data_IF_196374055017
#
_entry.id   IF_196374055017
#
_cell.length_a   1.000
_cell.length_b   1.000
_cell.length_c   1.000
_cell.angle_alpha   90.00
_cell.angle_beta   90.00
_cell.angle_gamma   90.00
#
_symmetry.space_group_name_H-M   'P 1'
#
loop_
_entity.id
_entity.type
_entity.pdbx_description
1 polymer ?
#
# COMPACT_ATOMS: atom_id res chain seq x y z
N UNK A 1 15.87 41.56 -25.87
CA UNK A 1 15.95 40.05 -26.10
C UNK A 1 15.77 39.05 -25.09
N UNK A 2 14.77 38.18 -24.64
CA UNK A 2 14.26 37.03 -24.15
C UNK A 2 15.42 36.09 -24.22
N UNK A 3 16.65 35.71 -23.14
CA UNK A 3 17.34 34.53 -23.56
C UNK A 3 16.56 33.40 -23.23
N UNK A 4 15.93 32.42 -24.25
CA UNK A 4 15.72 31.04 -23.85
C UNK A 4 16.41 30.26 -23.04
N UNK A 5 16.61 29.72 -21.83
CA UNK A 5 17.25 28.88 -21.01
C UNK A 5 16.53 27.23 -21.24
N UNK A 6 17.27 26.81 -22.23
CA UNK A 6 16.83 25.18 -22.72
C UNK A 6 17.47 24.82 -21.30
N UNK A 7 18.77 24.55 -21.17
CA UNK A 7 18.87 23.95 -20.24
C UNK A 7 17.87 23.60 -18.41
N UNK A 8 17.49 24.79 -18.06
CA UNK A 8 16.80 24.99 -16.88
C UNK A 8 15.45 24.52 -17.47
N UNK A 9 14.76 25.14 -18.64
CA UNK A 9 13.61 24.25 -19.21
C UNK A 9 13.32 22.89 -19.49
N UNK A 10 14.99 21.98 -19.71
CA UNK A 10 14.62 20.79 -19.52
C UNK A 10 14.83 19.91 -18.16
N UNK A 11 15.86 20.65 -16.99
CA UNK A 11 15.74 20.03 -15.67
C UNK A 11 14.19 20.22 -15.43
N UNK A 12 13.55 21.44 -15.44
CA UNK A 12 11.87 21.93 -14.66
C UNK A 12 11.14 21.06 -15.30
N UNK A 13 11.00 20.43 -16.72
CA UNK A 13 10.23 19.01 -16.93
C UNK A 13 10.65 18.22 -16.72
N UNK A 14 12.22 17.63 -16.60
CA UNK A 14 12.35 16.75 -16.21
C UNK A 14 11.97 16.13 -14.45
N UNK A 15 11.82 17.23 -13.81
CA UNK A 15 11.68 16.88 -11.87
C UNK A 15 10.17 16.83 -12.39
N UNK A 16 9.28 17.96 -12.94
CA UNK A 16 8.28 18.28 -12.88
C UNK A 16 7.34 16.58 -13.15
N UNK A 17 7.85 16.18 -14.20
CA UNK A 17 7.35 14.18 -14.95
C UNK A 17 7.60 13.66 -14.13
N UNK A 18 8.65 13.76 -13.33
CA UNK A 18 9.00 12.63 -12.82
C UNK A 18 8.38 12.81 -11.59
N UNK A 19 7.78 13.80 -11.07
CA UNK A 19 6.82 14.11 -9.70
C UNK A 19 5.43 13.36 -10.29
N UNK A 20 5.07 13.55 -11.27
CA UNK A 20 3.70 13.29 -11.76
C UNK A 20 3.86 12.02 -11.63
N UNK A 21 4.49 11.05 -12.57
CA UNK A 21 4.95 9.82 -12.79
C UNK A 21 4.97 9.06 -11.44
N UNK A 22 5.17 9.88 -10.12
CA UNK A 22 5.19 8.87 -9.19
C UNK A 22 3.81 9.33 -8.24
N UNK A 23 3.57 10.47 -8.88
CA UNK A 23 2.19 10.67 -7.55
C UNK A 23 1.08 9.71 -8.29
N UNK A 24 1.05 9.24 -9.64
CA UNK A 24 -0.10 8.79 -10.59
C UNK A 24 0.57 7.16 -10.10
N UNK A 25 1.58 6.85 -9.86
CA UNK A 25 2.37 5.55 -9.47
C UNK A 25 1.54 5.09 -7.78
N UNK A 26 1.74 5.67 -7.31
CA UNK A 26 1.51 5.85 -5.70
C UNK A 26 -0.22 5.73 -6.05
N UNK A 27 -0.74 6.47 -6.09
CA UNK A 27 -3.05 6.65 -6.16
C UNK A 27 -3.05 5.29 -7.22
N UNK A 28 -2.51 5.03 -7.97
CA UNK A 28 -2.93 4.10 -8.67
C UNK A 28 -1.70 2.55 -8.49
N UNK A 29 -1.43 2.72 -7.21
CA UNK A 29 -0.16 1.89 -6.63
C UNK A 29 0.39 0.81 -7.94
N UNK A 30 0.67 1.42 -8.95
CA UNK A 30 1.85 0.78 -9.74
C UNK A 30 2.91 0.10 -9.30
N UNK A 31 3.70 -0.66 -9.97
CA UNK A 31 4.72 -1.25 -9.95
C UNK A 31 5.77 -0.44 -9.75
N UNK A 32 6.83 -0.50 -8.53
CA UNK A 32 7.87 0.68 -8.73
C UNK A 32 8.76 0.20 -9.67
N UNK A 33 9.36 1.27 -10.63
CA UNK A 33 9.94 0.93 -11.49
C UNK A 33 11.01 2.20 -11.80
N UNK A 34 11.44 2.85 -11.17
CA UNK A 34 12.16 4.00 -10.66
C UNK A 34 13.16 4.75 -12.11
N UNK A 35 14.34 3.47 -12.85
CA UNK A 35 15.16 3.51 -13.88
C UNK A 35 14.12 3.69 -14.77
N UNK A 36 13.09 3.49 -14.87
CA UNK A 36 11.97 3.50 -16.54
C UNK A 36 11.37 4.38 -16.12
N UNK A 37 10.68 5.34 -15.15
CA UNK A 37 10.35 6.76 -15.02
C UNK A 37 11.80 7.52 -15.24
N UNK A 38 12.62 7.46 -14.58
CA UNK A 38 13.61 8.46 -14.91
C UNK A 38 13.72 8.70 -16.74
N UNK A 39 13.76 7.98 -17.39
CA UNK A 39 14.36 7.35 -18.93
C UNK A 39 13.07 8.36 -19.19
N UNK A 40 11.78 7.82 -18.92
CA UNK A 40 10.87 8.35 -19.35
C UNK A 40 10.69 9.84 -19.50
N UNK A 41 11.00 10.17 -18.44
CA UNK A 41 10.31 11.30 -17.98
C UNK A 41 11.75 12.41 -19.11
N UNK A 42 12.83 11.91 -18.93
CA UNK A 42 14.47 12.61 -19.27
C UNK A 42 13.71 12.82 -20.88
N UNK A 43 13.50 11.51 -21.77
CA UNK A 43 12.98 11.85 -23.11
C UNK A 43 11.67 12.71 -23.58
N UNK A 44 10.43 13.14 -22.65
CA UNK A 44 9.38 13.60 -22.54
C UNK A 44 9.52 15.01 -22.57
N UNK A 45 10.72 15.38 -21.56
CA UNK A 45 11.78 16.66 -21.11
C UNK A 45 12.10 17.31 -22.23
N UNK A 46 13.11 16.21 -22.96
CA UNK A 46 14.09 16.95 -24.13
C UNK A 46 12.99 16.86 -25.29
N UNK A 47 11.76 16.26 -25.58
CA UNK A 47 10.75 16.46 -26.62
C UNK A 47 10.42 18.28 -26.87
N UNK A 48 9.56 17.87 -25.04
CA UNK A 48 9.50 19.32 -24.81
C UNK A 48 10.20 20.87 -25.11
N UNK A 49 11.96 20.45 -24.77
CA UNK A 49 12.35 21.48 -25.36
C UNK A 49 12.88 21.62 -26.69
N UNK A 50 12.33 20.92 -27.80
CA UNK A 50 12.49 21.15 -28.87
C UNK A 50 11.49 21.69 -29.57
N UNK A 51 9.95 21.27 -29.31
CA UNK A 51 9.15 21.65 -29.57
C UNK A 51 8.86 23.35 -29.04
N UNK A 52 9.34 23.75 -28.04
CA UNK A 52 9.55 25.10 -27.87
C UNK A 52 10.06 25.76 -28.51
N UNK A 53 11.40 25.25 -28.92
CA UNK A 53 12.63 26.40 -29.77
C UNK A 53 11.68 25.52 -31.58
N UNK A 54 10.88 25.29 -32.14
CA UNK A 54 10.52 25.02 -32.81
C UNK A 54 9.10 25.94 -33.02
N UNK A 55 8.48 26.31 -31.93
CA UNK A 55 7.49 27.36 -32.16
C UNK A 55 8.26 28.54 -31.70
N UNK A 56 9.13 28.96 -30.72
CA UNK A 56 9.63 30.26 -30.98
C UNK A 56 10.60 30.73 -32.07
N UNK A 57 10.75 29.94 -33.40
CA UNK A 57 11.26 29.91 -34.18
C UNK A 57 10.13 30.15 -35.68
N UNK A 58 8.78 30.44 -34.91
CA UNK A 58 7.49 29.61 -35.81
C UNK A 58 7.65 28.81 -37.04
N UNK A 59 8.10 27.78 -36.75
CA UNK A 59 8.39 26.54 -37.33
C UNK A 59 7.16 25.35 -37.08
N UNK A 60 6.43 25.62 -35.81
CA UNK A 60 5.35 24.76 -35.50
C UNK A 60 4.57 25.48 -35.61
N UNK A 61 3.01 24.55 -35.83
CA UNK A 61 1.86 25.17 -36.05
C UNK A 61 1.15 24.64 -34.94
N UNK A 62 1.59 23.42 -34.36
CA UNK A 62 0.64 22.66 -33.21
C UNK A 62 0.16 23.43 -31.93
N UNK A 63 -0.95 23.52 -31.83
CA UNK A 63 -1.63 24.57 -30.06
C UNK A 63 -0.86 23.54 -29.01
N UNK A 64 -0.48 23.92 -28.15
CA UNK A 64 0.39 23.79 -27.26
C UNK A 64 -0.28 23.06 -26.23
N UNK A 65 -1.86 22.66 -26.05
CA UNK A 65 -2.82 22.30 -25.69
C UNK A 65 -2.81 20.46 -26.29
N UNK A 66 -2.92 20.53 -28.03
CA UNK A 66 -2.41 19.52 -28.45
C UNK A 66 -1.22 18.93 -27.62
N UNK A 67 -0.32 19.51 -28.00
CA UNK A 67 1.14 19.19 -27.82
C UNK A 67 1.25 18.35 -26.14
N UNK A 68 0.96 19.24 -25.52
CA UNK A 68 0.39 18.82 -23.86
C UNK A 68 -0.25 17.15 -24.08
N UNK A 69 -1.43 16.83 -24.55
CA UNK A 69 -2.08 16.01 -24.58
C UNK A 69 -0.82 14.47 -24.86
N UNK A 70 -0.76 15.06 -26.22
CA UNK A 70 -0.02 14.20 -26.43
C UNK A 70 1.69 13.44 -25.90
N UNK A 71 2.24 14.75 -24.92
CA UNK A 71 2.94 14.17 -23.93
C UNK A 71 2.61 13.63 -22.82
N UNK A 72 1.91 13.45 -22.12
CA UNK A 72 0.92 13.34 -21.12
C UNK A 72 0.66 11.35 -22.04
N UNK A 73 0.32 11.00 -22.78
CA UNK A 73 -0.12 10.22 -23.82
C UNK A 73 1.59 9.33 -23.90
N UNK A 74 2.50 9.66 -24.56
CA UNK A 74 4.13 9.56 -24.53
C UNK A 74 4.72 9.07 -23.49
N UNK A 75 4.54 9.81 -21.91
CA UNK A 75 4.83 9.91 -20.90
C UNK A 75 4.15 8.22 -20.13
N UNK A 76 2.87 8.60 -20.08
CA UNK A 76 2.27 7.41 -19.34
C UNK A 76 2.72 5.88 -20.28
N UNK A 77 2.89 5.43 -22.24
CA UNK A 77 3.27 4.64 -22.72
C UNK A 77 4.63 4.02 -21.75
N UNK A 78 5.75 5.17 -22.02
CA UNK A 78 6.98 4.78 -21.68
C UNK A 78 7.18 4.75 -20.29
N UNK A 79 6.23 5.24 -19.14
CA UNK A 79 6.41 5.03 -18.14
C UNK A 79 5.73 3.51 -17.19
N UNK A 80 4.43 2.92 -17.71
CA UNK A 80 3.72 2.06 -17.13
C UNK A 80 3.63 0.76 -18.23
N UNK A 81 3.81 -0.12 -17.49
CA UNK A 81 2.98 -1.65 -17.79
C UNK A 81 1.20 -1.54 -17.71
N UNK A 82 0.76 -1.88 -19.00
CA UNK A 82 -0.44 -2.47 -18.64
C UNK A 82 -0.68 -3.91 -18.85
N UNK A 83 -1.44 -4.63 -18.31
CA UNK A 83 -1.94 -5.90 -18.56
C UNK A 83 -3.20 -5.86 -18.34
N UNK A 84 -4.06 -6.81 -19.29
CA UNK A 84 -5.59 -6.97 -19.22
C UNK A 84 -6.03 -7.74 -18.26
N UNK A 85 -7.20 -7.35 -17.49
CA UNK A 85 -7.27 -7.72 -16.37
C UNK A 85 -9.18 -8.41 -16.84
N UNK A 86 -9.42 -9.33 -15.56
CA UNK A 86 -10.93 -9.97 -16.11
C UNK A 86 -11.69 -8.48 -15.92
N UNK A 87 -11.41 -7.87 -14.89
CA UNK A 87 -12.55 -6.58 -14.20
C UNK A 87 -12.40 -4.80 -14.83
N UNK A 88 -11.17 -4.86 -15.29
CA UNK A 88 -10.80 -3.43 -16.51
C UNK A 88 -9.84 -4.31 -17.70
N UNK A 89 -10.96 -3.49 -18.85
CA UNK A 89 -9.41 -3.58 -19.48
C UNK A 89 -8.50 -2.25 -19.51
N UNK A 90 -7.56 -2.39 -20.75
CA UNK A 90 -6.25 -1.75 -20.74
C UNK A 90 -7.04 -0.45 -20.94
N UNK A 91 -7.63 0.10 -21.78
CA UNK A 91 -7.78 1.25 -22.31
C UNK A 91 -8.15 2.22 -21.65
N UNK A 92 -9.54 1.58 -20.39
CA UNK A 92 -9.99 2.11 -19.14
C UNK A 92 -8.95 2.29 -18.05
N UNK A 93 -8.00 1.33 -17.99
CA UNK A 93 -6.78 1.87 -17.38
C UNK A 93 -5.79 3.16 -17.06
N UNK A 94 -5.50 2.95 -18.88
CA UNK A 94 -4.60 4.16 -20.02
C UNK A 94 -5.51 5.68 -19.23
N UNK A 95 -6.68 5.62 -19.80
CA UNK A 95 -7.71 6.77 -19.40
C UNK A 95 -7.76 7.08 -18.20
N UNK A 96 -7.24 6.64 -17.21
CA UNK A 96 -7.76 7.21 -16.01
C UNK A 96 -6.00 7.30 -15.32
N UNK A 97 -5.37 6.70 -16.13
CA UNK A 97 -4.23 7.42 -15.59
C UNK A 97 -3.44 8.97 -16.33
N UNK A 98 -4.19 8.97 -17.68
CA UNK A 98 -4.44 10.37 -18.21
C UNK A 98 -5.08 11.55 -17.75
N UNK A 99 -6.18 10.74 -17.06
CA UNK A 99 -7.20 12.41 -16.70
C UNK A 99 -6.03 12.77 -15.23
N UNK A 100 -5.45 11.62 -14.30
CA UNK A 100 -5.08 12.02 -13.21
C UNK A 100 -3.42 12.78 -13.40
N UNK A 101 -3.26 12.26 -14.72
CA UNK A 101 -1.96 13.49 -15.01
C UNK A 101 -2.13 14.63 -15.48
N UNK A 102 -3.14 14.79 -15.97
CA UNK A 102 -3.79 16.14 -17.00
C UNK A 102 -4.20 17.17 -15.80
N UNK A 103 -4.59 16.52 -14.23
CA UNK A 103 -4.88 17.21 -13.50
C UNK A 103 -3.94 17.39 -12.82
N UNK A 104 -2.59 16.52 -12.55
CA UNK A 104 -1.54 16.91 -11.84
C UNK A 104 -0.97 17.95 -12.60
N UNK A 105 -1.00 17.89 -13.93
CA UNK A 105 -0.01 19.41 -14.90
C UNK A 105 -0.38 20.38 -14.91
N UNK A 106 -2.05 20.67 -14.82
CA UNK A 106 -3.09 21.86 -14.68
C UNK A 106 -2.46 22.32 -13.09
N UNK A 107 -2.88 21.68 -11.93
CA UNK A 107 -2.31 21.99 -10.73
C UNK A 107 -1.11 22.70 -10.88
N UNK A 108 0.25 22.24 -11.27
CA UNK A 108 2.03 22.17 -11.41
C UNK A 108 1.78 23.56 -11.90
N UNK A 109 1.05 23.70 -13.15
CA UNK A 109 1.26 24.79 -14.26
C UNK A 109 0.74 26.17 -13.12
N UNK A 110 -0.16 25.97 -12.80
CA UNK A 110 -1.16 26.64 -11.64
C UNK A 110 -0.73 27.32 -10.73
N UNK A 111 0.35 26.33 -9.92
CA UNK A 111 1.40 26.73 -9.17
C UNK A 111 2.84 27.22 -9.46
N UNK A 112 2.78 27.26 -10.92
CA UNK A 112 3.94 28.32 -11.33
C UNK A 112 3.93 29.56 -11.96
N UNK A 113 2.66 29.42 -12.30
CA UNK A 113 1.84 30.98 -12.86
C UNK A 113 1.17 31.70 -11.76
N UNK A 114 0.84 31.59 -10.43
CA UNK A 114 0.59 32.15 -9.03
C UNK A 114 1.68 32.65 -8.62
N UNK A 115 2.96 31.94 -8.75
CA UNK A 115 4.40 32.30 -8.23
C UNK A 115 4.58 32.78 -9.13
N UNK A 116 4.53 33.28 -10.77
CA UNK A 116 5.20 34.48 -11.32
C UNK A 116 4.66 35.57 -11.29
N UNK A 117 3.09 35.76 -11.25
CA UNK A 117 2.27 36.71 -10.96
C UNK A 117 2.92 37.08 -9.27
N UNK A 118 2.56 36.51 -8.21
CA UNK A 118 3.12 37.32 -7.08
C UNK A 118 4.65 37.76 -6.69
N UNK A 119 5.39 37.29 -7.65
CA UNK A 119 6.90 37.38 -8.13
C UNK A 119 7.13 38.98 -8.20
N UNK A 120 6.27 39.47 -9.55
CA UNK A 120 6.20 39.72 -10.33
C UNK A 120 7.14 41.58 -10.60
N UNK A 121 8.24 41.54 -9.88
CA UNK A 121 9.32 42.71 -10.46
C UNK A 121 10.49 42.16 -9.35
N UNK A 122 11.18 40.92 -9.89
CA UNK A 122 12.37 40.62 -9.16
C UNK A 122 13.81 40.27 -9.97
N UNK A 123 14.95 40.33 -9.51
CA UNK A 123 15.95 40.46 -10.93
C UNK A 123 15.92 38.68 -11.57
N UNK A 124 16.72 38.46 -11.84
CA UNK A 124 17.29 37.43 -12.60
C UNK A 124 18.46 36.84 -11.79
N UNK A 125 18.37 37.17 -10.61
CA UNK A 125 19.17 36.10 -9.27
C UNK A 125 17.65 36.06 -8.50
N UNK A 126 16.55 36.60 -8.75
CA UNK A 126 15.30 35.83 -7.91
C UNK A 126 14.82 34.77 -8.51
N UNK A 127 14.74 34.64 -10.24
CA UNK A 127 13.94 33.91 -10.88
C UNK A 127 14.73 32.74 -10.48
N UNK A 128 16.29 32.35 -10.44
CA UNK A 128 17.22 31.39 -10.04
C UNK A 128 16.69 30.92 -8.54
N UNK A 129 16.59 31.60 -7.67
CA UNK A 129 15.99 31.50 -6.29
C UNK A 129 14.14 31.16 -6.62
N UNK A 130 13.64 31.13 -7.19
CA UNK A 130 11.88 30.94 -7.68
C UNK A 130 12.48 28.98 -7.75
N UNK A 131 12.96 29.01 -8.81
CA UNK A 131 13.56 27.54 -9.11
C UNK A 131 14.28 26.57 -8.36
N UNK A 132 15.26 26.82 -7.64
CA UNK A 132 15.63 26.89 -6.44
C UNK A 132 14.71 25.95 -5.50
N UNK A 133 13.84 26.86 -4.93
CA UNK A 133 12.28 26.58 -4.30
C UNK A 133 11.73 25.73 -4.50
N UNK A 134 11.07 25.73 -6.01
CA UNK A 134 10.52 24.50 -6.62
C UNK A 134 11.04 22.89 -6.48
N UNK A 135 12.11 23.12 -6.51
CA UNK A 135 13.08 21.88 -6.60
C UNK A 135 13.49 21.54 -5.29
N UNK A 136 13.54 22.19 -4.37
CA UNK A 136 12.98 21.86 -2.38
C UNK A 136 11.99 20.99 -2.29
N UNK A 137 10.91 22.56 -3.16
CA UNK A 137 8.93 22.07 -2.46
C UNK A 137 8.79 20.65 -3.12
N UNK A 138 9.44 20.34 -4.68
CA UNK A 138 9.21 18.82 -5.26
C UNK A 138 10.26 17.73 -4.19
N UNK A 139 11.10 18.04 -3.71
CA UNK A 139 11.73 17.06 -2.93
C UNK A 139 11.40 16.84 -1.65
N UNK A 140 10.46 17.88 -0.65
CA UNK A 140 10.17 17.54 0.28
C UNK A 140 8.26 16.70 0.19
N UNK A 141 7.80 17.29 -0.73
CA UNK A 141 6.79 16.59 -1.10
C UNK A 141 6.95 14.78 -1.56
N UNK A 142 8.24 14.95 -2.28
CA UNK A 142 8.99 13.55 -2.63
C UNK A 142 9.02 12.97 -1.22
N UNK A 143 9.85 13.25 0.10
CA UNK A 143 10.22 12.49 0.92
C UNK A 143 9.16 12.34 1.48
N UNK A 144 7.63 13.45 1.67
CA UNK A 144 6.81 13.04 2.93
C UNK A 144 5.94 12.04 2.31
N UNK A 145 5.79 11.53 1.00
CA UNK A 145 5.13 11.05 0.24
C UNK A 145 6.12 8.94 0.43
N UNK A 146 7.11 9.45 0.51
CA UNK A 146 7.98 8.33 0.26
C UNK A 146 7.99 7.71 2.38
N UNK A 147 7.65 8.49 2.92
CA UNK A 147 7.15 7.59 4.43
C UNK A 147 6.12 7.50 4.56
N UNK A 148 4.57 8.59 3.56
CA UNK A 148 3.52 8.09 3.79
C UNK A 148 3.24 6.54 2.99
N UNK A 149 4.13 6.22 1.82
CA UNK A 149 3.70 4.80 1.32
C UNK A 149 4.52 3.92 1.93
N UNK A 150 5.88 3.54 2.67
CA UNK A 150 6.02 2.82 3.77
C UNK A 150 5.46 2.80 5.29
N UNK A 151 4.03 3.97 5.78
CA UNK A 151 3.45 3.56 6.43
C UNK A 151 2.13 2.83 5.72
N UNK A 152 2.07 2.88 4.96
CA UNK A 152 0.53 2.17 3.94
C UNK A 152 0.85 0.76 4.05
N UNK A 153 2.47 0.34 3.45
CA UNK A 153 3.11 -0.57 3.13
C UNK A 153 3.12 -1.55 4.87
N UNK A 154 3.62 -0.66 5.18
CA UNK A 154 3.49 -1.28 6.87
C UNK A 154 2.19 -1.73 7.83
N UNK A 155 1.38 -1.02 7.43
CA UNK A 155 -0.15 -1.80 7.76
C UNK A 155 -0.83 -2.47 6.84
N UNK A 156 -0.33 -2.59 5.68
CA UNK A 156 -1.09 -3.76 4.48
C UNK A 156 -0.21 -4.84 5.05
N UNK A 157 0.97 -4.80 5.85
CA UNK A 157 1.90 -6.25 6.02
C UNK A 157 1.42 -6.63 7.68
N UNK A 158 0.44 -5.50 8.43
CA UNK A 158 0.18 -6.18 9.66
C UNK A 158 -1.32 -6.77 9.14
N UNK A 159 -2.31 -6.20 7.97
CA UNK A 159 -3.43 -6.62 8.11
C UNK A 159 -3.37 -7.75 7.08
N UNK A 160 -2.01 -8.15 6.72
CA UNK A 160 -1.79 -9.40 5.96
C UNK A 160 -1.68 -10.69 7.03
N UNK A 161 -1.33 -9.89 8.50
CA UNK A 161 -1.28 -11.41 9.29
C UNK A 161 -2.31 -10.91 10.33
N UNK A 162 -3.78 -10.59 9.68
CA UNK A 162 -4.59 -10.02 10.67
C UNK A 162 -5.77 -11.09 9.83
N UNK A 163 -6.37 -12.35 9.76
CA UNK A 163 -7.42 -12.71 9.03
C UNK A 163 -8.53 -12.80 9.61
N UNK A 164 -9.74 -12.00 8.90
CA UNK A 164 -10.93 -12.58 9.62
C UNK A 164 -11.50 -14.42 9.63
N UNK A 165 -12.13 -14.96 10.36
CA UNK A 165 -12.45 -16.26 10.34
C UNK A 165 -13.92 -16.01 11.01
N UNK A 166 -14.62 -17.49 10.64
CA UNK A 166 -15.86 -17.52 11.45
C UNK A 166 -15.74 -18.81 12.80
N UNK A 167 -15.36 -18.45 13.80
CA UNK A 167 -15.32 -19.48 14.71
C UNK A 167 -17.35 -20.11 15.16
N UNK A 168 -17.17 -21.53 15.33
CA UNK A 168 -18.64 -21.94 15.65
C UNK A 168 -17.92 -23.07 16.64
N UNK A 169 -19.02 -22.88 17.50
CA UNK A 169 -18.84 -23.95 18.29
C UNK A 169 -20.26 -23.83 18.90
N UNK A 170 -21.08 -25.44 18.84
CA UNK A 170 -22.39 -26.13 19.09
C UNK A 170 -23.35 -25.07 18.57
N UNK A 171 -24.21 -24.62 18.57
CA UNK A 171 -25.44 -23.62 17.68
C UNK A 171 -24.61 -21.99 17.89
N UNK A 172 -23.66 -21.68 18.30
CA UNK A 172 -23.20 -19.99 18.22
C UNK A 172 -21.99 -20.00 17.16
N UNK A 173 -22.29 -19.16 16.07
CA UNK A 173 -21.45 -18.52 15.49
C UNK A 173 -20.88 -17.35 15.19
N UNK A 174 -19.19 -16.81 15.83
CA UNK A 174 -19.14 -15.80 16.04
C UNK A 174 -17.72 -15.48 14.42
N UNK A 175 -17.80 -13.92 14.07
CA UNK A 175 -16.84 -13.58 13.30
C UNK A 175 -15.76 -12.92 14.31
N UNK A 176 -14.38 -13.22 14.39
CA UNK A 176 -13.49 -13.16 14.62
C UNK A 176 -12.21 -12.43 14.06
N UNK A 177 -11.58 -11.72 14.60
CA UNK A 177 -10.17 -11.70 13.93
C UNK A 177 -9.32 -12.32 15.05
N UNK A 178 -8.23 -12.93 13.60
CA UNK A 178 -7.41 -13.81 14.11
C UNK A 178 -5.93 -13.36 13.61
N UNK A 179 -4.98 -12.84 14.36
CA UNK A 179 -3.61 -13.22 14.10
C UNK A 179 -2.92 -13.98 14.05
N UNK A 180 -2.21 -14.08 13.09
CA UNK A 180 -1.03 -15.44 12.94
C UNK A 180 0.17 -14.84 13.63
N UNK A 181 0.31 -15.83 14.67
CA UNK A 181 1.97 -14.86 15.44
C UNK A 181 2.65 -16.12 15.44
N UNK A 182 3.79 -16.00 14.86
CA UNK A 182 4.91 -16.94 14.79
C UNK A 182 5.74 -16.97 16.32
N UNK A 183 5.19 -15.83 17.14
CA UNK A 183 5.74 -16.38 18.52
C UNK A 183 4.90 -16.83 19.23
N UNK A 184 3.85 -17.62 19.31
CA UNK A 184 2.88 -18.64 19.97
C UNK A 184 3.49 -19.74 19.57
N UNK A 185 4.47 -20.20 20.35
CA UNK A 185 4.77 -21.57 20.50
C UNK A 185 4.17 -22.60 21.42
N UNK A 186 3.05 -22.20 22.40
CA UNK A 186 2.27 -22.89 23.22
C UNK A 186 1.55 -24.05 23.00
N UNK A 187 2.43 -25.44 23.26
CA UNK A 187 1.90 -26.90 23.16
C UNK A 187 0.93 -27.41 24.40
N UNK A 188 0.09 -27.62 24.59
CA UNK A 188 -0.90 -28.99 25.58
C UNK A 188 0.54 -30.21 26.04
N UNK A 189 1.09 -29.90 27.10
CA UNK A 189 1.69 -30.88 28.03
C UNK A 189 1.20 -32.45 28.07
N UNK A 190 0.03 -32.32 27.75
CA UNK A 190 -1.04 -33.55 28.07
C UNK A 190 -1.32 -34.82 26.81
N UNK A 191 -1.38 -33.96 25.42
CA UNK A 191 -1.75 -33.99 24.42
C UNK A 191 -0.64 -34.18 22.96
N UNK A 192 0.29 -32.74 23.61
CA UNK A 192 0.94 -32.35 22.20
C UNK A 192 0.41 -31.66 21.19
N UNK A 193 -0.64 -31.59 21.80
CA UNK A 193 -1.41 -30.14 20.55
C UNK A 193 -1.02 -28.49 20.44
N UNK A 194 -0.96 -28.47 19.57
CA UNK A 194 -0.98 -27.38 19.46
C UNK A 194 -1.95 -26.02 20.46
N UNK A 195 -1.66 -24.87 20.97
CA UNK A 195 -2.61 -23.89 21.70
C UNK A 195 -2.69 -22.78 20.84
N UNK A 196 -3.87 -22.78 20.58
CA UNK A 196 -3.91 -21.30 20.03
C UNK A 196 -4.76 -20.41 21.15
N UNK A 197 -4.62 -19.10 21.41
CA UNK A 197 -4.42 -17.99 22.65
C UNK A 197 -5.94 -17.54 21.84
N UNK A 198 -7.52 -16.78 23.04
CA UNK A 198 -8.66 -16.75 22.47
C UNK A 198 -8.53 -15.44 23.73
N UNK A 199 -9.61 -14.47 23.12
CA UNK A 199 -10.39 -13.19 23.87
C UNK A 199 -11.38 -14.15 25.17
N UNK A 200 -10.70 -13.83 26.56
CA UNK A 200 -12.02 -13.54 27.25
C UNK A 200 -13.89 -13.67 26.85
N UNK A 201 -13.85 -12.81 26.81
CA UNK A 201 -14.91 -11.74 25.98
C UNK A 201 -15.44 -12.91 24.49
N UNK A 202 -14.98 -13.40 23.86
CA UNK A 202 -15.28 -14.37 22.88
C UNK A 202 -15.40 -15.67 23.68
N UNK A 203 -14.87 -16.56 24.27
CA UNK A 203 -14.81 -17.56 24.95
C UNK A 203 -16.39 -17.67 26.02
N UNK A 204 -16.57 -16.06 27.02
CA UNK A 204 -18.10 -16.15 27.23
C UNK A 204 -18.88 -15.99 26.08
N UNK A 205 -18.71 -15.46 25.46
CA UNK A 205 -19.88 -14.87 24.36
C UNK A 205 -20.49 -16.13 23.17
N UNK A 206 -19.09 -17.16 23.02
CA UNK A 206 -19.20 -18.81 22.92
C UNK A 206 -20.14 -19.67 23.72
N UNK A 207 -20.32 -19.38 24.98
CA UNK A 207 -20.19 -20.03 26.29
C UNK A 207 -20.00 -21.77 26.41
N UNK A 208 -18.33 -21.25 26.23
CA UNK A 208 -17.84 -23.06 26.50
C UNK A 208 -18.03 -22.83 28.04
N UNK A 209 -17.62 -21.81 28.73
CA UNK A 209 -17.55 -22.19 30.50
C UNK A 209 -18.31 -23.32 30.64
N UNK A 210 -19.70 -22.99 30.42
CA UNK A 210 -20.84 -23.25 30.92
C UNK A 210 -21.53 -24.88 30.11
N UNK A 211 -20.39 -25.49 29.60
CA UNK A 211 -20.49 -26.66 29.14
C UNK A 211 -19.56 -27.57 29.00
N UNK A 212 -18.10 -26.78 29.03
CA UNK A 212 -17.13 -27.80 29.57
C UNK A 212 -16.07 -27.36 30.71
N UNK A 213 -15.36 -28.05 31.20
CA UNK A 213 -14.70 -27.75 32.39
C UNK A 213 -13.04 -27.40 31.42
N UNK A 214 -12.62 -26.41 32.14
CA UNK A 214 -10.92 -26.15 31.46
C UNK A 214 -10.43 -27.37 31.80
N UNK A 215 -9.49 -27.16 30.83
CA UNK A 215 -7.94 -28.01 30.69
C UNK A 215 -6.96 -26.75 31.28
N UNK A 216 -6.44 -26.62 32.17
CA UNK A 216 -5.22 -26.23 32.59
C UNK A 216 -3.90 -25.96 32.38
N UNK A 217 -3.31 -25.57 31.30
CA UNK A 217 -2.27 -25.29 30.37
C UNK A 217 -1.00 -24.71 31.01
N UNK A 218 -0.21 -24.73 31.33
CA UNK A 218 1.16 -24.02 31.77
C UNK A 218 1.56 -23.30 30.62
N UNK A 219 1.94 -21.83 30.92
CA UNK A 219 2.57 -20.98 29.96
C UNK A 219 3.69 -20.32 30.74
N UNK A 220 4.71 -20.14 29.81
CA UNK A 220 5.86 -19.29 30.06
C UNK A 220 6.23 -18.24 28.84
N UNK A 221 5.69 -16.56 29.49
CA UNK A 221 6.13 -15.62 28.62
C UNK A 221 6.81 -14.41 29.07
N UNK A 222 7.35 -13.35 28.23
CA UNK A 222 8.39 -12.68 29.04
C UNK A 222 7.61 -11.63 30.08
N UNK A 223 6.07 -11.89 29.69
CA UNK A 223 5.10 -10.81 30.77
C UNK A 223 5.22 -11.98 31.88
N UNK A 224 5.53 -13.11 32.20
CA UNK A 224 5.30 -13.83 32.98
C UNK A 224 4.75 -15.19 32.88
N UNK A 225 4.65 -16.17 34.04
CA UNK A 225 4.77 -17.61 33.85
C UNK A 225 3.27 -18.11 34.53
N UNK A 226 2.51 -18.80 34.11
CA UNK A 226 1.45 -19.40 35.27
C UNK A 226 0.61 -20.81 34.08
N UNK A 227 -0.76 -20.34 34.27
CA UNK A 227 -1.98 -21.36 34.02
C UNK A 227 -3.12 -20.78 33.18
N UNK A 228 -3.25 -21.11 31.97
CA UNK A 228 -4.51 -20.50 31.14
C UNK A 228 -5.29 -21.56 31.25
N UNK A 229 -6.48 -21.57 31.38
CA UNK A 229 -7.88 -21.79 31.36
C UNK A 229 -7.63 -22.36 29.50
N UNK A 230 -8.09 -23.76 28.70
CA UNK A 230 -8.06 -23.93 27.64
C UNK A 230 -9.24 -25.00 27.35
N UNK A 231 -9.62 -24.29 26.08
CA UNK A 231 -11.10 -25.33 25.93
C UNK A 231 -11.31 -25.78 24.90
N UNK A 232 -11.81 -26.96 24.56
CA UNK A 232 -11.66 -27.25 22.81
C UNK A 232 -12.93 -26.65 22.35
N UNK A 233 -12.32 -26.57 20.55
CA UNK A 233 -13.31 -25.66 19.79
C UNK A 233 -13.52 -26.54 19.07
N UNK A 234 -14.92 -26.31 18.00
CA UNK A 234 -15.22 -27.64 17.55
C UNK A 234 -14.74 -27.12 16.08
N UNK A 235 -14.78 -25.85 15.47
CA UNK A 235 -14.48 -25.40 14.03
C UNK A 235 -14.14 -24.40 13.78
N UNK A 236 -13.26 -23.86 13.04
CA UNK A 236 -12.52 -22.37 12.75
C UNK A 236 -12.48 -22.32 11.24
N UNK A 237 -13.89 -21.58 10.78
CA UNK A 237 -13.45 -21.54 9.43
C UNK A 237 -12.74 -19.89 8.90
N UNK A 238 -11.65 -19.85 8.06
CA UNK A 238 -10.50 -18.52 7.64
C UNK A 238 -11.57 -18.51 6.08
N UNK A 239 -11.37 -17.07 5.96
CA UNK A 239 -11.99 -16.32 4.61
C UNK A 239 -11.59 -16.87 3.46
N UNK A 240 -10.03 -17.49 3.69
CA UNK A 240 -9.71 -18.15 2.67
C UNK A 240 -10.38 -19.51 2.38
N UNK A 241 -11.03 -19.77 2.76
CA UNK A 241 -11.61 -21.70 2.70
C UNK A 241 -11.04 -22.48 3.64
N UNK A 242 -10.28 -22.44 4.20
CA UNK A 242 -9.21 -22.85 5.31
C UNK A 242 -10.00 -23.53 6.42
N UNK A 243 -10.20 -24.85 6.86
CA UNK A 243 -10.94 -24.66 8.23
C UNK A 243 -10.10 -25.68 9.19
N UNK A 244 -9.93 -25.34 10.46
CA UNK A 244 -9.31 -25.58 11.83
C UNK A 244 -10.67 -26.40 12.52
N UNK A 245 -10.34 -28.12 12.76
CA UNK A 245 -11.23 -28.29 13.51
C UNK A 245 -10.72 -28.56 14.78
N UNK A 246 -11.28 -29.25 15.85
CA UNK A 246 -11.43 -29.65 16.81
C UNK A 246 -10.02 -29.30 17.69
N UNK A 247 -9.65 -27.58 18.05
CA UNK A 247 -8.45 -26.84 18.64
C UNK A 247 -8.81 -26.58 19.71
N UNK A 248 -7.69 -26.31 20.25
CA UNK A 248 -7.15 -26.01 21.69
C UNK A 248 -7.18 -24.39 21.71
N UNK A 249 -8.29 -23.67 22.66
CA UNK A 249 -8.21 -22.14 22.76
C UNK A 249 -8.03 -21.93 24.50
N UNK A 250 -6.91 -21.21 24.52
CA UNK A 250 -6.65 -21.01 25.80
C UNK A 250 -7.44 -19.53 25.73
N UNK A 251 -7.86 -19.33 27.47
CA UNK A 251 -8.18 -18.14 27.28
C UNK A 251 -6.97 -16.90 27.93
N UNK A 252 -7.47 -15.99 27.52
CA UNK A 252 -6.05 -14.94 27.66
C UNK A 252 -7.24 -13.23 27.76
N UNK A 253 -6.89 -12.81 29.12
CA UNK A 253 -7.33 -11.32 29.12
C UNK A 253 -6.89 -10.51 28.43
N UNK A 254 -5.60 -10.42 28.26
CA UNK A 254 -4.80 -8.97 27.77
C UNK A 254 -5.11 -9.07 26.14
N UNK A 255 -6.10 -10.01 25.41
CA UNK A 255 -5.87 -9.86 23.83
C UNK A 255 -6.97 -8.98 23.28
N UNK A 256 -7.87 -8.61 24.46
CA UNK A 256 -8.95 -7.85 23.81
C UNK A 256 -8.98 -6.38 24.15
N UNK A 257 -7.90 -5.68 24.93
CA UNK A 257 -8.28 -4.31 24.90
C UNK A 257 -7.91 -3.28 24.10
N UNK A 258 -8.00 -3.93 22.48
CA UNK A 258 -7.73 -2.99 21.42
C UNK A 258 -8.83 -3.13 20.12
N UNK A 259 -9.51 -4.38 20.90
CA UNK A 259 -10.99 -4.66 19.70
C UNK A 259 -10.32 -5.40 18.21
N UNK A 260 -8.71 -5.19 17.79
CA UNK A 260 -8.66 -5.67 16.83
C UNK A 260 -8.23 -6.90 16.69
N UNK A 261 -8.04 -7.98 17.28
CA UNK A 261 -7.55 -9.07 17.41
C UNK A 261 -8.28 -9.83 18.76
N UNK A 262 -8.80 -10.74 18.02
CA UNK A 262 -9.95 -12.08 19.28
C UNK A 262 -8.85 -13.44 19.41
N UNK A 263 -8.04 -13.76 18.43
CA UNK A 263 -7.20 -15.03 18.67
C UNK A 263 -6.16 -15.04 18.15
N UNK A 264 -5.13 -15.51 18.91
CA UNK A 264 -3.67 -15.94 18.08
C UNK A 264 -4.15 -17.28 18.06
N UNK A 265 -3.07 -17.58 16.44
CA UNK A 265 -2.58 -18.52 16.05
C UNK A 265 -1.87 -19.57 16.43
N UNK A 266 -1.74 -20.29 16.72
CA UNK A 266 -0.01 -21.17 17.27
C UNK A 266 1.11 -21.36 16.05
N UNK A 267 2.08 -20.99 15.99
CA UNK A 267 2.98 -21.03 14.68
C UNK A 267 2.74 -22.47 13.79
N UNK A 268 2.92 -23.16 14.71
CA UNK A 268 2.87 -24.83 14.00
C UNK A 268 1.41 -24.92 12.97
N UNK A 269 0.12 -24.67 13.23
CA UNK A 269 -0.72 -23.94 12.31
C UNK A 269 -0.32 -23.66 10.96
N UNK A 270 0.68 -23.03 10.86
CA UNK A 270 0.77 -22.51 9.24
C UNK A 270 1.19 -23.78 8.62
N UNK A 271 2.43 -24.94 9.27
CA UNK A 271 2.49 -26.58 8.53
C UNK A 271 1.68 -26.82 7.81
N UNK A 272 0.34 -26.81 8.49
CA UNK A 272 -0.94 -27.37 7.28
C UNK A 272 -1.39 -26.61 6.34
N UNK A 273 -1.28 -25.46 6.56
CA UNK A 273 -1.18 -24.73 5.12
C UNK A 273 -0.11 -24.54 3.67
N UNK A 274 1.03 -25.07 4.33
CA UNK A 274 1.74 -25.50 2.80
C UNK A 274 2.15 -26.90 2.09
N UNK A 275 1.64 -27.62 3.13
CA UNK A 275 1.37 -28.97 2.58
C UNK A 275 0.15 -30.26 2.03
N UNK A 276 -0.62 -28.86 1.71
CA UNK A 276 -2.08 -28.95 1.21
C UNK A 276 -2.31 -28.68 -0.43
N UNK A 277 -1.57 -28.30 -1.15
CA UNK A 277 -1.06 -28.07 -2.30
C UNK A 277 -0.54 -28.98 -3.23
N UNK A 278 -0.05 -30.12 -2.63
CA UNK A 278 1.01 -30.64 -4.01
C UNK A 278 0.37 -32.16 -3.42
N UNK A 279 -0.66 -32.58 -4.12
CA UNK A 279 -1.18 -33.70 -4.35
C UNK A 279 -2.59 -34.29 -4.79
N UNK A 280 -2.82 -34.80 -5.71
CA UNK A 280 -3.56 -35.13 -6.55
C UNK A 280 -4.02 -35.16 -7.96
N UNK A 281 -3.43 -35.09 -9.14
CA UNK A 281 -3.92 -35.92 -10.48
C UNK A 281 -3.69 -34.48 -11.54
#
# INVERSE_FOLDING_TARGET
MYSFYADFYWILNFVMNQFLVWLVAFIRRKEYTPFRWAVACAVVALISVIHKINVLEQRSVVPDGAYCVFCVLMLIGLSYKYKSNKKRSVLTEILTDMVILMFGVSITAGCILFMQEHMGDMKSADVKKAFIFNIISFAILYALFFVMRNIIKNEAEKCETIMCATLIHGSVKKNINVLYDTGNNLFSPYTNEPVNIISKETVVQMGVRDKQKPILIPYNSIGGSGLLETYRFEKLIFMDGSIMMNFLGAVSERIDKTGDVQMILNCSNKKIKRHGTTGGH
#
